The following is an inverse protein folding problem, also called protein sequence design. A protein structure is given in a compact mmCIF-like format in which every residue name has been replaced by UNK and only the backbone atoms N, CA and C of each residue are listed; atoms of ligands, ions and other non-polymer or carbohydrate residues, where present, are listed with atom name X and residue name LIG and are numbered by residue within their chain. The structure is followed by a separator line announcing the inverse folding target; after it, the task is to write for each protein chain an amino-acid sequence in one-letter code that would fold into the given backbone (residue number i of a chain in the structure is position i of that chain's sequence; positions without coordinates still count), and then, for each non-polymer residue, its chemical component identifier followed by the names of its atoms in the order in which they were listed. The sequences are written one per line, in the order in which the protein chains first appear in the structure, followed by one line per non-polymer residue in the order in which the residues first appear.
data_IF_231470851749
#
_entry.id   IF_231470851749
#
_cell.length_a   1.000
_cell.length_b   1.000
_cell.length_c   1.000
_cell.angle_alpha   90.00
_cell.angle_beta   90.00
_cell.angle_gamma   90.00
#
_symmetry.space_group_name_H-M   'P 1'
#
loop_
_entity.id
_entity.type
_entity.pdbx_description
1 polymer ?
#
# COMPACT_ATOMS: atom_id res chain seq x y z
N UNK A 1 24.82 -16.93 29.33
CA UNK A 1 24.93 -15.92 28.91
C UNK A 1 23.21 -15.37 28.34
N UNK A 2 22.27 -15.00 28.21
CA UNK A 2 20.98 -15.21 27.86
C UNK A 2 20.91 -14.30 26.18
N UNK A 3 20.71 -14.92 25.27
CA UNK A 3 20.65 -14.27 23.72
C UNK A 3 19.88 -13.46 24.22
N UNK A 4 19.95 -12.17 22.88
CA UNK A 4 19.00 -11.10 22.93
C UNK A 4 18.17 -11.81 21.54
N UNK A 5 16.89 -11.13 22.41
CA UNK A 5 15.22 -11.40 21.93
C UNK A 5 14.70 -9.73 20.48
N UNK A 6 14.57 -10.54 19.58
CA UNK A 6 13.59 -9.11 18.93
C UNK A 6 12.47 -9.29 19.11
N UNK A 7 11.84 -8.52 19.67
CA UNK A 7 9.91 -8.27 19.93
C UNK A 7 9.87 -7.23 18.57
N UNK A 8 8.51 -7.51 18.06
CA UNK A 8 8.22 -6.73 17.23
C UNK A 8 6.48 -6.36 16.86
N UNK A 9 6.13 -5.72 17.21
CA UNK A 9 4.30 -5.58 17.37
C UNK A 9 4.15 -4.98 15.68
N UNK A 10 3.14 -6.43 14.99
CA UNK A 10 3.38 -5.70 13.39
C UNK A 10 1.77 -5.33 13.02
N UNK A 11 1.14 -4.31 12.82
CA UNK A 11 -0.50 -4.05 12.46
C UNK A 11 -0.30 -3.94 11.16
N UNK A 12 -1.09 -4.95 10.68
CA UNK A 12 -1.36 -5.05 9.33
C UNK A 12 -3.20 -5.90 8.90
N UNK A 13 -3.61 -5.80 7.38
CA UNK A 13 -4.72 -6.54 6.97
C UNK A 13 -4.44 -8.02 7.08
N UNK A 14 -5.46 -8.48 7.08
CA UNK A 14 -4.88 -10.13 7.65
C UNK A 14 -3.51 -10.47 8.35
N UNK A 15 -3.12 -9.59 9.00
CA UNK A 15 -1.77 -9.96 10.14
C UNK A 15 -1.36 -11.04 10.40
N UNK A 16 -2.03 -11.79 11.07
CA UNK A 16 -1.80 -13.55 11.07
C UNK A 16 -1.69 -14.06 10.10
N UNK A 17 -2.32 -14.07 8.91
CA UNK A 17 -2.60 -14.99 8.06
C UNK A 17 -0.97 -14.63 7.20
N UNK A 18 -0.97 -13.19 7.10
CA UNK A 18 0.62 -13.07 6.13
C UNK A 18 1.94 -13.00 6.64
N UNK A 19 1.47 -12.72 8.28
CA UNK A 19 3.07 -13.49 8.73
C UNK A 19 2.59 -14.48 8.92
N UNK A 20 1.86 -15.39 9.28
CA UNK A 20 2.42 -16.87 8.89
C UNK A 20 2.99 -17.50 7.80
N UNK A 21 2.46 -17.04 6.42
CA UNK A 21 3.00 -17.28 5.66
C UNK A 21 4.22 -16.58 5.39
N UNK A 22 4.64 -16.06 5.39
CA UNK A 22 6.02 -15.60 5.84
C UNK A 22 6.66 -15.96 6.76
N UNK A 23 6.83 -16.43 7.62
CA UNK A 23 7.08 -17.37 8.55
C UNK A 23 7.63 -18.56 8.31
N UNK A 24 6.82 -19.25 7.79
CA UNK A 24 6.63 -20.74 6.72
C UNK A 24 7.66 -20.45 5.29
N UNK A 25 7.82 -19.37 4.99
CA UNK A 25 8.47 -19.11 3.49
C UNK A 25 9.88 -18.57 4.43
N UNK A 26 9.83 -18.26 5.44
CA UNK A 26 11.33 -18.26 6.65
C UNK A 26 12.23 -19.14 6.59
N UNK A 27 11.45 -20.26 7.11
CA UNK A 27 11.79 -21.59 7.11
C UNK A 27 12.22 -22.74 6.26
N UNK A 28 11.35 -22.50 5.00
CA UNK A 28 11.54 -23.15 4.28
C UNK A 28 13.17 -22.95 2.75
N UNK A 29 13.18 -21.54 3.15
CA UNK A 29 14.05 -20.62 2.52
C UNK A 29 15.43 -20.88 2.84
N UNK A 30 15.91 -21.37 3.53
CA UNK A 30 17.18 -21.32 4.36
C UNK A 30 17.51 -22.96 4.39
N UNK A 31 16.95 -23.57 3.53
CA UNK A 31 17.70 -25.39 3.02
C UNK A 31 19.26 -25.37 2.14
N UNK A 32 19.40 -24.04 1.65
CA UNK A 32 20.27 -23.71 1.01
C UNK A 32 21.84 -23.15 1.26
N UNK A 33 22.03 -22.86 2.70
CA UNK A 33 23.26 -22.38 3.42
C UNK A 33 22.61 -22.51 4.68
N UNK A 34 23.79 -23.25 5.28
CA UNK A 34 24.67 -22.79 6.82
C UNK A 34 24.54 -24.02 8.01
N UNK A 35 24.84 -25.46 8.05
CA UNK A 35 25.31 -25.65 9.23
C UNK A 35 25.90 -24.90 10.21
N UNK A 36 24.88 -25.24 11.55
CA UNK A 36 24.87 -24.18 12.18
C UNK A 36 24.11 -23.37 13.10
N UNK A 37 23.94 -24.33 14.70
CA UNK A 37 22.91 -23.21 15.91
C UNK A 37 21.81 -22.99 15.10
N UNK A 38 20.93 -23.88 16.20
CA UNK A 38 19.64 -23.39 16.43
C UNK A 38 18.73 -22.35 15.85
N UNK A 39 17.65 -22.51 14.52
CA UNK A 39 16.38 -21.81 14.07
C UNK A 39 16.50 -21.01 15.53
N UNK A 40 15.97 -19.39 14.74
CA UNK A 40 15.55 -18.63 15.53
C UNK A 40 13.98 -18.88 15.85
N UNK A 41 13.67 -19.49 17.02
CA UNK A 41 11.88 -20.11 16.90
C UNK A 41 11.32 -18.65 16.93
N UNK A 42 10.79 -18.74 15.82
CA UNK A 42 10.01 -17.07 15.49
C UNK A 42 8.75 -17.53 16.54
N UNK A 43 8.46 -17.33 16.98
CA UNK A 43 7.14 -17.03 18.13
C UNK A 43 6.08 -15.60 17.46
N UNK A 44 4.78 -16.11 16.60
CA UNK A 44 3.95 -14.95 16.71
C UNK A 44 2.41 -15.67 17.56
N UNK A 45 1.62 -14.23 18.52
CA UNK A 45 0.86 -14.66 18.62
C UNK A 45 -0.33 -15.26 17.94
N UNK A 46 -1.42 -16.50 18.52
CA UNK A 46 -2.21 -16.65 17.61
C UNK A 46 -3.48 -16.43 17.22
N UNK A 47 -3.72 -14.83 18.21
CA UNK A 47 -4.98 -14.22 18.28
C UNK A 47 -4.87 -12.73 18.93
N UNK A 48 -5.81 -12.01 18.27
CA UNK A 48 -5.80 -11.29 18.49
C UNK A 48 -5.27 -10.25 20.01
N UNK A 49 -5.80 -11.28 21.17
CA UNK A 49 -6.37 -11.26 22.26
C UNK A 49 -4.33 -11.64 23.11
N UNK A 50 -3.86 -12.29 22.41
CA UNK A 50 -2.72 -12.80 23.39
C UNK A 50 -1.61 -12.08 22.53
N UNK A 51 -2.02 -11.59 21.42
CA UNK A 51 -1.13 -10.05 20.83
C UNK A 51 -1.21 -8.90 21.72
N UNK A 52 -1.94 -8.39 22.21
CA UNK A 52 -2.53 -7.40 23.00
C UNK A 52 -1.72 -7.85 24.47
N UNK A 53 -2.30 -9.18 25.14
CA UNK A 53 -1.73 -9.50 26.35
C UNK A 53 0.03 -9.32 26.11
N UNK A 54 0.71 -9.71 25.37
CA UNK A 54 1.95 -9.90 24.95
C UNK A 54 2.42 -8.63 24.73
N UNK A 55 1.64 -7.78 24.12
CA UNK A 55 2.26 -6.69 23.73
C UNK A 55 2.50 -5.47 24.58
N UNK A 56 1.95 -5.19 25.81
CA UNK A 56 1.94 -4.82 26.86
C UNK A 56 2.75 -5.29 27.93
N UNK A 57 3.63 -5.89 27.61
CA UNK A 57 4.47 -6.79 28.49
C UNK A 57 6.01 -6.21 28.56
N UNK A 58 5.88 -6.05 26.58
CA UNK A 58 7.09 -5.74 26.18
C UNK A 58 7.22 -4.42 25.54
N UNK A 59 6.07 -3.43 25.56
CA UNK A 59 5.94 -2.02 25.06
C UNK A 59 5.26 -1.19 26.36
N UNK A 60 5.77 -0.23 26.46
CA UNK A 60 5.09 1.19 26.90
C UNK A 60 4.48 2.11 25.99
N UNK A 61 3.70 2.82 26.14
CA UNK A 61 2.91 4.03 25.49
C UNK A 61 3.88 5.25 24.62
N UNK A 62 4.95 4.76 25.03
CA UNK A 62 6.41 6.08 25.02
C UNK A 62 7.21 5.48 23.80
N UNK A 63 7.01 3.66 23.68
CA UNK A 63 7.44 3.06 22.56
C UNK A 63 7.60 3.01 21.52
N UNK A 64 5.85 3.44 21.44
CA UNK A 64 5.59 2.87 20.13
C UNK A 64 5.67 4.64 19.37
N UNK A 65 6.74 4.56 18.29
CA UNK A 65 7.03 5.44 17.67
C UNK A 65 6.80 5.03 16.03
N UNK A 66 5.24 6.05 15.88
CA UNK A 66 4.47 6.20 14.32
C UNK A 66 5.62 7.36 13.46
N UNK A 67 6.71 6.73 13.15
CA UNK A 67 7.76 7.16 12.36
C UNK A 67 7.32 7.16 10.99
N UNK A 68 7.71 7.94 9.74
CA UNK A 68 7.47 8.08 8.76
C UNK A 68 8.72 7.05 8.25
N UNK A 69 8.42 5.45 8.37
CA UNK A 69 9.72 4.72 8.17
C UNK A 69 9.96 4.76 6.45
N UNK A 70 10.90 4.94 5.86
CA UNK A 70 11.38 4.37 4.44
C UNK A 70 11.08 3.10 4.20
N UNK A 71 10.91 2.67 3.41
CA UNK A 71 10.28 1.22 2.73
C UNK A 71 11.98 0.29 3.06
N UNK A 72 11.95 -0.12 4.37
CA UNK A 72 13.22 -0.88 4.52
C UNK A 72 13.10 -2.98 4.04
N UNK A 73 13.54 -3.14 3.35
CA UNK A 73 13.17 -4.83 3.24
C UNK A 73 13.65 -4.97 4.45
N UNK A 74 12.32 -6.36 5.08
CA UNK A 74 12.55 -7.17 6.08
C UNK A 74 14.20 -7.74 6.68
N UNK A 75 14.73 -8.07 5.35
CA UNK A 75 16.14 -8.27 5.19
C UNK A 75 17.19 -7.12 5.92
N UNK A 76 16.77 -5.90 5.50
CA UNK A 76 17.59 -5.05 6.09
C UNK A 76 17.97 -4.83 7.32
N UNK A 77 16.57 -4.64 7.88
CA UNK A 77 16.95 -4.77 9.73
C UNK A 77 17.10 -5.61 10.34
N UNK A 78 17.59 -6.52 9.95
CA UNK A 78 18.49 -7.95 10.29
C UNK A 78 20.03 -7.40 10.69
N UNK A 79 20.49 -6.88 9.18
CA UNK A 79 22.27 -6.12 8.79
C UNK A 79 22.63 -5.46 9.78
N UNK A 80 21.83 -4.92 10.29
CA UNK A 80 22.36 -3.48 10.84
C UNK A 80 22.52 -3.60 13.02
N UNK A 81 22.61 -5.43 13.41
CA UNK A 81 23.02 -5.35 14.82
C UNK A 81 22.87 -4.39 15.79
N UNK A 82 24.32 -3.63 15.15
CA UNK A 82 24.87 -2.61 16.04
C UNK A 82 25.19 -1.31 16.16
N UNK A 83 23.82 -1.10 14.94
CA UNK A 83 23.15 0.99 14.98
C UNK A 83 22.17 0.96 15.49
N UNK A 84 21.24 -0.20 15.29
CA UNK A 84 19.73 -0.22 15.55
C UNK A 84 19.19 0.21 17.18
N UNK A 85 20.37 0.25 18.15
CA UNK A 85 20.35 0.77 19.09
C UNK A 85 20.44 2.20 19.87
N UNK A 86 21.18 3.12 18.49
CA UNK A 86 21.32 4.38 18.58
C UNK A 86 20.54 4.88 17.98
N UNK A 87 19.02 4.69 17.13
CA UNK A 87 18.36 5.36 16.63
C UNK A 87 17.32 5.81 17.55
N UNK A 88 17.08 5.49 19.30
CA UNK A 88 16.11 5.33 19.93
C UNK A 88 16.51 6.69 20.92
N UNK A 89 18.03 6.96 21.01
CA UNK A 89 18.64 8.27 22.15
C UNK A 89 19.94 8.51 21.14
N UNK A 90 19.92 9.95 21.20
CA UNK A 90 20.87 10.68 20.72
C UNK A 90 20.17 12.26 20.97
N UNK A 91 20.27 13.02 22.03
CA UNK A 91 20.39 14.27 22.51
C UNK A 91 20.99 14.98 21.64
N UNK A 92 21.03 14.97 20.70
CA UNK A 92 21.52 15.94 19.70
C UNK A 92 21.01 17.89 20.06
N UNK A 93 21.05 18.22 21.22
CA UNK A 93 21.08 19.58 21.61
C UNK A 93 20.17 20.52 20.55
N UNK A 94 18.62 20.67 20.29
CA UNK A 94 17.88 22.10 19.61
C UNK A 94 16.92 21.52 18.86
N UNK A 95 16.29 20.72 18.91
CA UNK A 95 15.27 20.67 18.19
C UNK A 95 14.12 19.68 19.14
N UNK A 96 12.36 20.35 19.51
CA UNK A 96 11.77 19.61 20.18
C UNK A 96 10.97 19.07 19.37
N UNK A 97 11.67 17.73 19.12
CA UNK A 97 10.59 16.24 18.94
C UNK A 97 9.46 16.41 19.70
N UNK A 98 8.04 16.92 19.08
CA UNK A 98 6.61 16.73 19.38
C UNK A 98 6.27 15.59 19.28
N UNK A 99 7.26 14.04 19.37
CA UNK A 99 6.39 13.28 19.47
C UNK A 99 5.10 12.92 19.86
N UNK A 100 3.82 12.72 19.72
CA UNK A 100 2.91 12.71 20.19
C UNK A 100 2.72 11.42 20.87
N UNK A 101 2.96 11.09 21.46
CA UNK A 101 2.86 9.23 21.86
C UNK A 101 1.67 9.07 22.20
N UNK A 102 1.16 8.02 21.19
CA UNK A 102 -0.21 7.96 20.98
C UNK A 102 0.05 6.31 21.65
N UNK A 103 -1.52 6.24 22.94
CA UNK A 103 -1.59 5.18 23.07
C UNK A 103 -1.78 3.88 22.50
N UNK A 104 -0.98 3.11 22.83
CA UNK A 104 -0.63 1.39 22.42
C UNK A 104 -2.28 1.37 22.05
N UNK A 105 -2.59 0.86 23.19
CA UNK A 105 -4.39 0.80 23.18
C UNK A 105 -5.59 1.67 21.91
N UNK A 106 -5.40 2.67 21.93
CA UNK A 106 -5.66 3.86 21.13
C UNK A 106 -5.16 2.99 19.30
N UNK A 107 -4.02 2.38 19.08
CA UNK A 107 -3.82 2.10 17.70
C UNK A 107 -3.96 0.54 17.73
N UNK A 108 -4.20 0.05 18.50
CA UNK A 108 -4.30 -1.38 18.88
C UNK A 108 -5.92 -1.51 18.45
N UNK A 109 -6.89 -0.63 19.19
CA UNK A 109 -8.45 -0.69 19.19
C UNK A 109 -9.15 0.23 18.12
N UNK A 110 -8.09 0.83 16.97
CA UNK A 110 -8.68 1.55 16.12
C UNK A 110 -8.88 0.85 15.03
N UNK A 111 -10.20 0.97 14.53
CA UNK A 111 -11.06 -0.01 13.83
C UNK A 111 -9.65 0.62 12.03
N UNK A 112 -9.87 -0.70 11.04
CA UNK A 112 -9.55 -0.23 10.11
C UNK A 112 -9.29 1.19 9.12
N UNK A 113 -8.00 1.17 9.35
CA UNK A 113 -8.17 2.99 8.94
C UNK A 113 -9.21 3.27 7.16
N UNK A 114 -9.56 3.94 7.08
CA UNK A 114 -10.25 4.49 5.84
C UNK A 114 -8.94 5.00 4.97
N UNK A 115 -8.28 4.34 4.05
CA UNK A 115 -7.10 4.75 3.14
C UNK A 115 -7.49 5.33 1.66
N UNK A 116 -7.08 6.31 1.15
CA UNK A 116 -7.58 6.27 -0.37
C UNK A 116 -6.58 5.70 -1.87
N UNK A 117 -7.11 5.86 -2.45
CA UNK A 117 -6.71 5.21 -3.44
C UNK A 117 -6.99 5.96 -4.62
N UNK A 118 -6.55 5.48 -5.85
CA UNK A 118 -7.05 6.38 -7.06
C UNK A 118 -6.99 5.14 -7.99
N UNK A 119 -8.02 5.36 -9.08
CA UNK A 119 -8.36 4.26 -9.89
C UNK A 119 -8.67 5.38 -11.31
N UNK A 120 -7.72 5.38 -12.32
CA UNK A 120 -7.99 5.91 -13.68
C UNK A 120 -8.54 4.97 -14.60
N UNK A 121 -9.44 5.38 -14.81
CA UNK A 121 -10.07 4.82 -16.25
C UNK A 121 -9.62 5.46 -17.36
N UNK A 122 -8.68 4.46 -18.30
CA UNK A 122 -8.25 4.86 -19.33
C UNK A 122 -9.04 5.14 -20.76
N UNK A 123 -8.14 6.19 -21.35
CA UNK A 123 -8.98 7.00 -22.67
C UNK A 123 -9.90 5.45 -23.06
N UNK A 124 -11.24 6.14 -23.62
CA UNK A 124 -12.10 5.29 -24.54
C UNK A 124 -13.00 4.31 -23.46
N UNK A 125 -12.44 3.95 -22.39
CA UNK A 125 -13.41 2.85 -21.50
C UNK A 125 -14.30 3.51 -21.12
N UNK A 126 -14.34 4.39 -20.70
CA UNK A 126 -15.09 5.23 -19.26
C UNK A 126 -16.50 5.68 -20.09
N UNK A 127 -16.66 6.28 -21.48
CA UNK A 127 -17.60 6.67 -22.90
C UNK A 127 -19.63 5.53 -22.14
N UNK A 128 -18.54 3.96 -22.31
CA UNK A 128 -20.41 3.02 -22.38
C UNK A 128 -19.79 2.81 -21.15
N UNK A 129 -18.62 2.52 -20.08
CA UNK A 129 -18.17 1.93 -18.69
C UNK A 129 -18.92 2.28 -17.76
N UNK A 130 -19.10 3.62 -17.25
CA UNK A 130 -18.50 4.48 -16.51
C UNK A 130 -19.85 4.19 -15.28
N UNK A 131 -21.47 4.52 -15.92
CA UNK A 131 -22.14 3.63 -14.64
C UNK A 131 -22.18 2.70 -14.14
N UNK A 132 -21.92 1.78 -14.64
CA UNK A 132 -21.58 0.64 -14.23
C UNK A 132 -20.52 -0.09 -13.00
N UNK A 133 -19.30 0.82 -13.79
CA UNK A 133 -18.05 1.23 -12.52
C UNK A 133 -18.45 1.74 -11.54
N UNK A 134 -19.42 2.69 -11.26
CA UNK A 134 -19.37 3.56 -10.08
C UNK A 134 -20.45 3.06 -9.32
N UNK A 135 -21.17 2.20 -9.98
CA UNK A 135 -22.26 0.90 -9.36
C UNK A 135 -21.53 -0.21 -8.94
N UNK A 136 -20.86 -0.94 -8.98
CA UNK A 136 -20.03 -1.69 -8.90
C UNK A 136 -19.03 -1.55 -7.45
N UNK A 137 -18.36 -0.11 -7.77
CA UNK A 137 -17.66 0.69 -6.73
C UNK A 137 -18.32 0.50 -5.12
N UNK A 138 -19.38 1.67 -5.46
CA UNK A 138 -20.51 1.87 -4.88
C UNK A 138 -20.85 0.06 -3.86
N UNK A 139 -21.44 -0.79 -4.42
CA UNK A 139 -21.78 -2.10 -3.72
C UNK A 139 -20.63 -2.50 -3.37
N UNK A 140 -18.99 -2.23 -3.63
CA UNK A 140 -17.62 -2.59 -3.32
C UNK A 140 -17.65 -1.98 -2.11
N UNK A 141 -18.38 -0.91 -1.89
CA UNK A 141 -18.50 -0.10 -0.05
C UNK A 141 -17.28 1.13 -0.57
N UNK A 142 -16.86 1.68 -1.71
CA UNK A 142 -16.14 2.32 -1.75
C UNK A 142 -16.90 3.67 -2.19
N UNK A 143 -16.29 5.06 -1.30
CA UNK A 143 -16.60 6.20 -1.51
C UNK A 143 -16.09 6.96 -2.51
N UNK A 144 -16.54 7.24 -3.65
CA UNK A 144 -16.22 8.33 -4.68
C UNK A 144 -16.09 9.90 -3.67
N UNK A 145 -14.41 9.98 -3.40
CA UNK A 145 -14.05 11.65 -3.10
C UNK A 145 -13.38 12.56 -3.61
N UNK A 146 -13.04 12.50 -5.06
CA UNK A 146 -12.55 12.83 -5.98
C UNK A 146 -12.94 12.46 -6.99
N UNK A 147 -13.28 13.56 -8.28
CA UNK A 147 -13.35 12.91 -9.70
C UNK A 147 -12.61 13.88 -10.29
N UNK A 148 -12.19 13.82 -11.21
CA UNK A 148 -11.80 14.99 -12.57
C UNK A 148 -11.56 13.94 -14.01
N UNK A 149 -11.80 14.78 -14.72
CA UNK A 149 -11.77 14.19 -16.19
C UNK A 149 -10.78 15.05 -16.86
N UNK A 150 -9.58 14.42 -17.37
CA UNK A 150 -8.46 15.36 -17.65
C UNK A 150 -7.59 14.58 -18.95
N UNK A 151 -6.99 15.40 -19.70
CA UNK A 151 -6.36 15.09 -20.68
C UNK A 151 -4.83 14.79 -19.85
N UNK A 152 -4.07 13.61 -19.89
CA UNK A 152 -2.66 13.41 -18.99
C UNK A 152 -1.77 13.72 -20.15
N UNK A 153 -0.65 15.07 -19.39
CA UNK A 153 0.28 15.50 -20.19
C UNK A 153 1.38 13.90 -20.11
N UNK A 154 2.51 14.61 -20.83
CA UNK A 154 3.63 13.58 -21.13
C UNK A 154 4.14 13.06 -19.82
N UNK A 155 4.32 13.70 -18.65
CA UNK A 155 4.96 13.61 -17.56
C UNK A 155 4.46 12.63 -16.66
N UNK A 156 2.53 13.24 -16.79
CA UNK A 156 1.73 12.44 -15.79
C UNK A 156 1.55 11.24 -17.07
N UNK A 157 1.31 10.35 -17.69
CA UNK A 157 1.90 9.45 -18.35
C UNK A 157 2.88 8.62 -18.27
N UNK A 158 4.07 9.39 -18.21
CA UNK A 158 5.28 8.38 -18.04
C UNK A 158 5.31 7.81 -16.25
N UNK A 159 4.93 8.54 -15.49
CA UNK A 159 4.91 8.62 -14.00
C UNK A 159 3.66 7.49 -13.67
N UNK A 160 2.54 7.03 -14.61
CA UNK A 160 1.93 5.77 -14.68
C UNK A 160 2.00 4.74 -15.32
N UNK A 161 3.17 4.73 -15.87
CA UNK A 161 3.93 3.48 -16.51
C UNK A 161 4.08 2.20 -15.68
N UNK A 162 4.09 1.40 -15.45
CA UNK A 162 4.07 0.24 -14.45
C UNK A 162 5.75 0.07 -14.74
N UNK A 163 6.64 -0.18 -13.53
CA UNK A 163 7.95 -0.39 -13.07
C UNK A 163 8.48 -1.58 -13.87
N UNK A 164 7.63 -2.62 -14.27
CA UNK A 164 8.27 -3.56 -15.14
C UNK A 164 8.39 -3.27 -16.24
N UNK A 165 7.89 -2.25 -16.79
CA UNK A 165 8.01 -2.36 -18.33
C UNK A 165 9.39 -1.07 -18.37
N UNK A 166 9.42 -0.21 -17.33
CA UNK A 166 10.27 1.01 -17.41
C UNK A 166 11.95 0.54 -18.46
N UNK A 167 11.99 -0.73 -18.28
CA UNK A 167 13.03 -0.94 -18.74
C UNK A 167 13.41 -1.68 -20.21
N UNK A 168 11.81 -1.57 -20.90
CA UNK A 168 11.70 -1.28 -22.09
C UNK A 168 10.92 -0.26 -22.88
N UNK A 169 11.93 0.94 -23.57
CA UNK A 169 11.72 1.94 -24.31
C UNK A 169 10.26 1.91 -25.10
N UNK A 170 10.39 0.75 -25.97
CA UNK A 170 9.46 0.67 -26.90
C UNK A 170 7.62 0.50 -26.01
N UNK A 171 7.82 -0.25 -25.17
CA UNK A 171 6.69 -0.31 -24.78
C UNK A 171 5.94 1.11 -23.51
N UNK A 172 6.86 1.52 -23.09
CA UNK A 172 7.23 3.01 -22.54
C UNK A 172 6.49 3.62 -23.26
N UNK A 173 6.76 3.86 -24.45
CA UNK A 173 6.63 5.18 -25.43
C UNK A 173 4.88 4.80 -25.76
N UNK A 174 4.85 3.40 -26.01
CA UNK A 174 3.32 2.66 -26.32
C UNK A 174 2.48 2.99 -24.98
N UNK A 175 2.55 3.25 -24.03
CA UNK A 175 2.05 3.11 -22.55
C UNK A 175 1.31 5.03 -23.05
N UNK A 176 2.33 5.52 -23.00
CA UNK A 176 2.30 6.65 -22.99
C UNK A 176 1.38 7.12 -24.21
N UNK A 177 1.60 6.92 -25.33
CA UNK A 177 0.99 7.05 -26.41
C UNK A 177 -0.71 6.58 -26.38
N UNK A 178 -0.49 5.95 -25.55
CA UNK A 178 -2.18 5.51 -25.40
C UNK A 178 -2.71 6.54 -24.68
N UNK A 179 -1.94 6.55 -23.18
CA UNK A 179 -2.51 7.48 -21.84
C UNK A 179 -3.06 8.91 -22.29
N UNK A 180 -1.97 9.31 -23.54
CA UNK A 180 -2.49 10.71 -24.02
C UNK A 180 -3.36 11.06 -25.51
N UNK A 181 -3.62 9.76 -25.91
CA UNK A 181 -4.61 9.20 -27.27
C UNK A 181 -5.35 10.30 -26.67
N UNK A 182 -6.14 10.65 -25.25
CA UNK A 182 -7.33 11.08 -25.04
C UNK A 182 -7.72 11.31 -23.95
N UNK A 183 -8.86 11.70 -23.50
CA UNK A 183 -9.39 12.80 -21.83
C UNK A 183 -9.41 10.98 -21.28
N UNK A 184 -8.97 10.93 -19.93
CA UNK A 184 -9.04 10.41 -18.78
C UNK A 184 -9.80 10.43 -17.88
N UNK A 185 -10.56 9.57 -17.17
CA UNK A 185 -11.39 9.99 -15.95
C UNK A 185 -10.53 9.18 -14.86
N UNK A 186 -9.87 10.22 -13.62
CA UNK A 186 -9.53 9.96 -12.75
C UNK A 186 -10.37 10.11 -10.93
N UNK A 187 -10.45 9.05 -10.28
CA UNK A 187 -11.55 8.93 -9.29
C UNK A 187 -10.80 8.42 -8.04
N UNK A 188 -10.26 9.51 -7.09
CA UNK A 188 -10.14 8.99 -5.72
C UNK A 188 -11.20 8.48 -5.35
N UNK A 189 -10.74 7.33 -4.81
CA UNK A 189 -11.55 6.22 -3.80
C UNK A 189 -11.04 6.24 -2.21
N UNK A 190 -12.04 6.05 -1.42
CA UNK A 190 -12.14 6.09 -0.11
C UNK A 190 -12.89 4.75 0.42
N UNK A 191 -11.96 3.87 1.34
CA UNK A 191 -12.84 2.72 1.76
C UNK A 191 -11.31 1.99 2.61
N UNK A 192 -11.69 1.20 3.86
CA UNK A 192 -11.04 0.24 4.49
C UNK A 192 -10.11 -0.44 3.61
N UNK A 193 -8.96 -0.65 3.37
CA UNK A 193 -8.40 -1.52 2.58
C UNK A 193 -8.20 -1.04 1.01
N UNK A 194 -8.37 0.15 0.62
CA UNK A 194 -8.75 0.62 -0.78
C UNK A 194 -7.85 -0.07 -1.52
N UNK A 195 -6.66 0.06 -1.49
CA UNK A 195 -5.66 -0.30 -2.66
C UNK A 195 -5.65 -1.89 -2.50
N UNK A 196 -6.03 -2.71 -2.02
CA UNK A 196 -6.28 -3.91 -1.88
C UNK A 196 -7.38 -4.43 -2.89
N UNK A 197 -8.81 -3.73 -1.97
CA UNK A 197 -9.91 -3.89 -2.30
C UNK A 197 -9.96 -3.70 -4.07
N UNK A 198 -9.09 -2.26 -4.51
CA UNK A 198 -9.41 -2.37 -6.16
C UNK A 198 -8.48 -3.06 -6.88
N UNK A 199 -6.88 -3.20 -6.53
CA UNK A 199 -6.70 -4.48 -7.16
C UNK A 199 -7.19 -5.51 -7.67
N UNK A 200 -7.48 -6.09 -6.88
CA UNK A 200 -8.61 -7.65 -6.14
C UNK A 200 -9.87 -7.33 -7.40
N UNK A 201 -10.22 -6.18 -7.90
CA UNK A 201 -11.70 -6.02 -8.19
C UNK A 201 -10.84 -5.90 -10.25
N UNK A 202 -9.44 -5.00 -10.19
CA UNK A 202 -8.81 -4.87 -11.82
C UNK A 202 -8.12 -6.04 -12.33
N UNK A 203 -7.94 -7.05 -11.27
CA UNK A 203 -7.23 -8.26 -11.89
C UNK A 203 -5.73 -8.04 -12.30
N UNK A 204 -4.91 -8.76 -12.77
CA UNK A 204 -3.89 -9.01 -13.72
C UNK A 204 -3.43 -7.83 -14.53
N UNK A 205 -2.47 -7.36 -14.69
CA UNK A 205 -2.49 -6.02 -15.91
C UNK A 205 -2.59 -6.84 -17.36
N UNK A 206 -2.68 -7.91 -17.83
CA UNK A 206 -2.92 -8.85 -18.88
C UNK A 206 -4.55 -9.36 -18.84
N UNK A 207 -5.03 -8.23 -19.71
CA UNK A 207 -6.80 -8.66 -19.41
C UNK A 207 -7.07 -10.35 -20.14
N UNK A 208 -5.77 -10.99 -20.94
CA UNK A 208 -6.00 -12.49 -20.90
C UNK A 208 -5.71 -13.46 -19.90
N UNK A 209 -5.26 -12.90 -19.12
CA UNK A 209 -4.87 -13.94 -17.93
C UNK A 209 -6.06 -13.29 -16.86
N UNK A 210 -6.31 -11.99 -16.31
CA UNK A 210 -7.55 -11.93 -16.38
C UNK A 210 -8.55 -12.59 -16.27
N UNK A 211 -8.50 -12.89 -17.87
CA UNK A 211 -10.44 -12.96 -18.04
C UNK A 211 -9.98 -15.21 -18.25
N UNK A 212 -8.91 -15.58 -17.90
CA UNK A 212 -8.56 -16.49 -17.34
C UNK A 212 -8.97 -17.05 -15.52
N UNK A 213 -8.49 -16.26 -15.12
CA UNK A 213 -8.89 -16.43 -13.61
C UNK A 213 -10.30 -15.86 -12.83
N UNK A 214 -10.77 -14.75 -13.57
CA UNK A 214 -12.20 -14.50 -13.53
C UNK A 214 -12.95 -13.33 -14.72
N UNK A 215 -13.53 -13.96 -15.69
CA UNK A 215 -14.04 -13.13 -16.46
C UNK A 215 -14.66 -11.70 -16.01
N UNK A 216 -15.09 -12.05 -14.35
CA UNK A 216 -15.91 -10.63 -13.80
C UNK A 216 -14.75 -9.70 -13.62
N UNK A 217 -13.44 -9.79 -14.19
CA UNK A 217 -12.53 -8.50 -13.15
C UNK A 217 -12.85 -7.45 -14.79
N UNK A 218 -12.39 -6.52 -13.86
CA UNK A 218 -12.52 -5.28 -14.63
C UNK A 218 -11.61 -5.17 -16.09
N UNK A 219 -10.31 -5.98 -15.67
CA UNK A 219 -9.49 -5.72 -16.66
C UNK A 219 -9.68 -6.66 -18.27
N UNK A 220 -10.21 -7.61 -17.72
CA UNK A 220 -11.32 -9.07 -18.75
C UNK A 220 -12.12 -8.33 -19.23
N UNK A 221 -13.12 -8.09 -18.14
CA UNK A 221 -14.23 -7.18 -19.08
C UNK A 221 -14.19 -5.87 -20.15
N UNK A 222 -13.01 -5.09 -19.99
CA UNK A 222 -12.32 -4.16 -20.73
C UNK A 222 -11.86 -3.79 -21.27
N UNK A 223 -10.58 -4.56 -21.10
CA UNK A 223 -9.52 -4.09 -21.68
C UNK A 223 -8.94 -5.04 -23.10
N UNK A 224 -8.11 -4.93 -23.94
CA UNK A 224 -7.78 -5.29 -25.25
C UNK A 224 -6.51 -5.49 -25.12
N UNK A 225 -5.42 -5.27 -24.54
CA UNK A 225 -4.16 -5.55 -24.42
C UNK A 225 -3.45 -4.80 -23.26
N UNK A 226 -2.25 -5.04 -22.86
CA UNK A 226 -1.88 -5.12 -21.70
C UNK A 226 -1.43 -3.26 -21.70
N UNK A 227 -1.23 -2.94 -22.93
CA UNK A 227 -1.35 -0.95 -23.00
C UNK A 227 -2.55 -0.96 -22.52
N UNK A 228 -3.58 -1.36 -23.47
CA UNK A 228 -5.02 -0.84 -23.86
C UNK A 228 -6.15 -2.19 -22.49
N UNK A 229 -5.67 -2.29 -21.58
CA UNK A 229 -6.35 -2.66 -20.42
C UNK A 229 -7.34 -2.23 -19.68
N UNK A 230 -7.44 -0.80 -20.62
CA UNK A 230 -8.82 0.15 -19.87
C UNK A 230 -8.43 0.15 -18.08
N UNK A 231 -7.36 -0.29 -17.32
CA UNK A 231 -7.20 0.82 -16.13
C UNK A 231 -5.85 0.73 -15.06
N UNK A 232 -6.05 1.81 -14.51
CA UNK A 232 -4.66 1.79 -13.63
C UNK A 232 -5.13 1.78 -11.88
N UNK A 233 -4.68 1.27 -11.27
CA UNK A 233 -5.10 1.60 -10.24
C UNK A 233 -3.24 1.39 -9.27
N UNK A 234 -3.18 2.44 -8.39
CA UNK A 234 -2.51 2.90 -7.34
C UNK A 234 -2.19 1.46 -6.33
N UNK A 235 -0.54 0.70 -6.85
CA UNK A 235 -0.71 -0.70 -6.26
C UNK A 235 0.04 -1.24 -4.87
N UNK A 236 0.30 0.08 -4.24
CA UNK A 236 0.70 0.45 -3.18
C UNK A 236 0.05 1.60 -2.39
N UNK A 237 0.57 1.65 -0.88
CA UNK A 237 -0.28 2.65 -0.09
C UNK A 237 0.45 3.97 -0.29
N UNK A 238 1.88 3.82 -0.59
CA UNK A 238 2.46 5.00 -1.06
C UNK A 238 2.69 5.25 -2.42
N UNK A 239 2.55 4.64 -3.02
CA UNK A 239 1.85 4.66 -4.79
C UNK A 239 1.09 5.78 -4.62
N UNK A 240 -0.70 5.40 -3.95
CA UNK A 240 -1.78 6.14 -3.28
C UNK A 240 -1.47 7.54 -3.39
N UNK A 241 -0.33 7.22 -2.21
CA UNK A 241 -0.24 9.08 -1.25
C UNK A 241 0.09 9.93 -2.70
N UNK A 242 0.62 8.63 -3.59
CA UNK A 242 1.73 9.51 -4.86
C UNK A 242 0.76 10.58 -5.48
N UNK A 243 -0.01 9.50 -5.96
CA UNK A 243 -0.91 9.22 -6.82
C UNK A 243 -2.44 10.57 -6.64
N UNK A 244 -2.19 10.41 -5.12
CA UNK A 244 -3.45 11.66 -5.25
C UNK A 244 -2.82 13.10 -5.18
N UNK A 245 -1.75 13.11 -4.46
CA UNK A 245 -1.17 14.44 -4.74
C UNK A 245 -1.01 14.90 -6.30
N UNK A 246 -0.78 13.76 -7.03
CA UNK A 246 -0.37 13.90 -8.37
C UNK A 246 -1.71 14.55 -9.52
N UNK A 247 -2.97 14.33 -8.71
CA UNK A 247 -3.90 14.18 -9.45
C UNK A 247 -5.11 15.17 -8.62
N UNK A 248 -4.81 15.32 -7.68
CA UNK A 248 -5.64 16.17 -6.75
C UNK A 248 -4.86 17.19 -5.68
N UNK A 249 -4.04 17.83 -6.27
CA UNK A 249 -3.12 18.72 -5.47
C UNK A 249 -3.53 19.85 -4.72
N UNK A 250 -4.92 20.16 -5.22
CA UNK A 250 -5.56 21.55 -4.65
C UNK A 250 -6.62 20.69 -3.37
N UNK A 251 -6.69 19.21 -3.64
CA UNK A 251 -7.29 18.79 -2.24
C UNK A 251 -8.43 17.78 -3.02
N UNK A 252 -9.14 17.39 -1.36
CA UNK A 252 -10.13 16.50 -1.99
C UNK A 252 -11.37 16.66 -1.65
N UNK A 253 -12.50 17.01 -2.40
CA UNK A 253 -13.79 17.29 -1.76
C UNK A 253 -14.42 17.20 -1.05
N UNK A 254 -14.30 15.61 0.06
CA UNK A 254 -14.43 15.57 1.42
C UNK A 254 -13.76 16.46 2.23
N UNK A 255 -13.94 17.19 2.98
CA UNK A 255 -13.65 17.94 3.89
C UNK A 255 -13.68 17.24 5.63
N UNK A 256 -13.42 15.91 5.52
CA UNK A 256 -13.86 15.60 6.96
C UNK A 256 -12.72 13.90 6.46
N UNK A 257 -11.58 13.91 6.00
CA UNK A 257 -10.43 13.14 6.14
C UNK A 257 -9.61 13.80 7.42
N UNK A 258 -10.21 13.73 8.67
CA UNK A 258 -9.68 13.96 9.65
C UNK A 258 -8.11 12.96 9.79
N UNK A 259 -7.31 12.97 8.94
CA UNK A 259 -5.31 12.41 8.81
C UNK A 259 -4.91 12.83 8.02
N UNK A 260 -4.84 14.18 7.29
CA UNK A 260 -4.18 14.61 6.63
C UNK A 260 -3.97 16.34 6.51
N UNK A 261 -4.36 16.89 7.78
CA UNK A 261 -4.40 18.10 8.34
C UNK A 261 -3.31 18.75 9.34
N UNK A 262 -2.13 17.79 9.66
CA UNK A 262 -0.94 18.16 10.18
C UNK A 262 0.04 18.20 9.55
N UNK A 263 0.66 19.18 8.33
CA UNK A 263 1.69 19.19 7.62
C UNK A 263 1.98 20.21 7.14
N UNK A 264 1.33 21.75 7.80
CA UNK A 264 1.49 22.97 8.18
C UNK A 264 1.51 23.58 8.59
N UNK A 265 2.58 23.53 10.03
CA UNK A 265 2.56 24.62 10.45
C UNK A 265 4.18 24.57 11.34
#
# INVERSE_FOLDING_TARGET
MSSPVLVCALRGIDAFRALGAALKGWTQGRDGLSKGDSLPQALMALTPEVTFRQAILFFTEADLVTGKARSYSFSQIVSEHTKLIQICFSPLVGESWRCRAESLFSYLQAGAQVLCTVLLIKPRVWSHGLPRILRDLHLEKFRVVGMKHLDLGAAAASALVPCEVQQDPAAVEAHCTYLTSGTALVLCLQRPNAVKKLMDLLGPEDPQLAQALDPRLWRAQYGTSTVQNGFYGSRSYPMAVRDVKLFFPEGLCCAQCQTVQEQEV
#
